data_IF_867313768275
#
_entry.id   IF_867313768275
#
_cell.length_a   1.000
_cell.length_b   1.000
_cell.length_c   1.000
_cell.angle_alpha   90.00
_cell.angle_beta   90.00
_cell.angle_gamma   90.00
#
_symmetry.space_group_name_H-M   'P 1'
#
loop_
_entity.id
_entity.type
_entity.pdbx_description
1 polymer ?
#
# COMPACT_ATOMS: atom_id res chain seq x y z
N UNK A 1 -18.02 -25.86 -4.80
CA UNK A 1 -18.20 -24.61 -4.42
C UNK A 1 -19.10 -23.55 -4.89
N UNK A 2 -20.48 -22.89 -4.75
CA UNK A 2 -21.38 -22.24 -5.43
C UNK A 2 -20.62 -20.77 -6.65
N UNK A 3 -20.98 -20.94 -7.46
CA UNK A 3 -20.37 -19.84 -8.57
C UNK A 3 -20.49 -18.15 -7.28
N UNK A 4 -21.50 -17.75 -7.11
CA UNK A 4 -21.57 -16.64 -6.39
C UNK A 4 -20.34 -16.54 -5.09
N UNK A 5 -20.35 -17.78 -4.63
CA UNK A 5 -18.97 -17.98 -3.44
C UNK A 5 -17.54 -17.55 -4.03
N UNK A 6 -17.66 -18.39 -5.63
CA UNK A 6 -16.51 -18.05 -6.18
C UNK A 6 -15.93 -16.82 -6.81
N UNK A 7 -17.15 -16.25 -7.05
CA UNK A 7 -17.47 -14.86 -7.53
C UNK A 7 -16.44 -13.53 -6.06
N UNK A 8 -17.46 -13.94 -4.72
CA UNK A 8 -16.43 -13.29 -3.19
C UNK A 8 -15.61 -13.33 -3.05
N UNK A 9 -15.06 -14.82 -3.48
CA UNK A 9 -13.23 -14.99 -3.35
C UNK A 9 -12.60 -14.39 -4.15
N UNK A 10 -12.97 -14.29 -5.74
CA UNK A 10 -11.96 -13.39 -6.01
C UNK A 10 -11.93 -12.08 -6.39
N UNK A 11 -12.99 -11.59 -5.94
CA UNK A 11 -13.29 -9.94 -5.64
C UNK A 11 -12.48 -9.69 -4.27
N UNK A 12 -12.61 -10.33 -3.20
CA UNK A 12 -11.48 -10.57 -1.57
C UNK A 12 -10.08 -10.40 -2.44
N UNK A 13 -9.67 -11.43 -2.61
CA UNK A 13 -8.44 -11.37 -3.49
C UNK A 13 -8.28 -10.46 -4.08
N UNK A 14 -8.73 -9.85 -4.82
CA UNK A 14 -8.47 -8.39 -6.06
C UNK A 14 -8.20 -7.19 -4.89
N UNK A 15 -9.21 -6.87 -4.06
CA UNK A 15 -9.50 -6.12 -2.83
C UNK A 15 -8.17 -6.29 -1.63
N UNK A 16 -7.63 -7.43 -1.61
CA UNK A 16 -6.47 -8.11 -1.32
C UNK A 16 -5.22 -7.24 -1.67
N UNK A 17 -5.23 -7.42 -3.09
CA UNK A 17 -3.68 -6.95 -3.76
C UNK A 17 -4.06 -5.37 -3.47
N UNK A 18 -4.89 -4.66 -4.23
CA UNK A 18 -5.41 -3.62 -4.26
C UNK A 18 -5.16 -2.37 -3.24
N UNK A 19 -5.70 -3.27 -1.68
CA UNK A 19 -4.90 -2.94 -0.86
C UNK A 19 -3.82 -2.68 -0.35
N UNK A 20 -2.88 -4.10 -0.57
CA UNK A 20 -1.27 -4.22 -0.19
C UNK A 20 -1.00 -3.31 -0.86
N UNK A 21 -1.17 -3.27 -2.21
CA UNK A 21 -0.49 -2.43 -3.20
C UNK A 21 -0.25 -0.90 -2.93
N UNK A 22 -1.48 -0.47 -2.82
CA UNK A 22 -2.01 1.48 -2.43
C UNK A 22 -1.23 1.11 -1.21
N UNK A 23 -1.14 0.39 0.10
CA UNK A 23 -0.51 0.80 1.14
C UNK A 23 1.26 0.94 0.83
N UNK A 24 1.81 0.09 0.01
CA UNK A 24 3.22 0.61 -0.17
C UNK A 24 3.36 1.28 -0.86
N UNK A 25 2.57 1.70 -1.75
CA UNK A 25 3.03 3.42 -2.39
C UNK A 25 2.29 4.70 -1.60
N UNK A 26 1.32 3.84 -0.81
CA UNK A 26 0.88 5.49 0.24
C UNK A 26 1.68 5.78 1.20
N UNK A 27 2.75 5.02 1.75
CA UNK A 27 3.97 4.77 2.69
C UNK A 27 4.44 6.39 2.59
N UNK A 28 4.88 6.94 1.44
CA UNK A 28 5.81 7.86 1.15
C UNK A 28 4.77 9.08 0.95
N UNK A 29 3.64 9.15 0.83
CA UNK A 29 2.30 10.22 0.94
C UNK A 29 2.10 10.10 2.95
N UNK A 30 2.22 9.22 3.35
CA UNK A 30 1.59 9.00 4.94
C UNK A 30 3.32 9.77 5.69
N UNK A 31 4.44 9.71 5.11
CA UNK A 31 5.43 9.90 5.27
C UNK A 31 5.40 11.74 5.27
N UNK A 32 5.06 12.29 4.20
CA UNK A 32 4.27 13.55 3.64
C UNK A 32 3.91 14.37 4.41
N UNK A 33 2.68 13.63 4.68
CA UNK A 33 1.29 14.00 5.75
C UNK A 33 2.07 14.25 7.42
N UNK A 34 2.50 13.37 7.99
CA UNK A 34 3.30 13.01 8.96
C UNK A 34 4.67 14.80 8.85
N UNK A 35 5.18 14.65 8.06
CA UNK A 35 6.15 15.35 8.13
C UNK A 35 5.61 17.18 7.77
N UNK A 36 4.54 16.97 7.45
CA UNK A 36 3.85 18.44 6.73
C UNK A 36 3.14 18.61 8.57
N UNK A 37 2.67 17.80 9.23
CA UNK A 37 2.26 17.89 10.57
C UNK A 37 2.88 18.47 11.64
N UNK A 38 4.10 18.09 11.40
CA UNK A 38 5.22 18.57 12.29
C UNK A 38 5.78 19.51 11.97
N UNK A 39 5.98 20.00 11.02
CA UNK A 39 6.51 21.33 10.63
C UNK A 39 5.71 21.97 10.81
N UNK A 40 4.39 22.53 10.68
CA UNK A 40 2.66 23.10 11.18
C UNK A 40 3.29 23.08 12.47
N UNK A 41 3.13 22.03 12.99
CA UNK A 41 3.79 22.41 14.84
C UNK A 41 4.63 22.88 15.40
N UNK A 42 6.03 22.96 14.27
CA UNK A 42 6.89 23.81 14.70
C UNK A 42 6.95 24.88 14.47
N UNK A 43 6.10 25.23 13.23
CA UNK A 43 5.46 26.62 13.09
C UNK A 43 4.77 27.46 14.17
N UNK A 44 3.77 26.80 14.49
CA UNK A 44 3.19 27.29 16.06
C UNK A 44 4.42 27.57 17.05
N UNK A 45 4.82 26.59 17.27
CA UNK A 45 6.06 26.58 18.39
C UNK A 45 7.05 28.07 18.29
N UNK A 46 7.20 28.43 16.82
CA UNK A 46 8.08 29.49 16.54
C UNK A 46 7.18 30.66 16.93
N UNK A 47 6.05 30.90 16.53
CA UNK A 47 5.06 31.86 16.71
C UNK A 47 4.99 32.22 18.40
N UNK A 48 5.83 31.38 19.12
CA UNK A 48 5.21 31.90 20.92
C UNK A 48 3.92 31.05 21.04
N UNK A 49 3.02 30.50 20.22
CA UNK A 49 1.47 30.16 20.70
C UNK A 49 1.70 28.21 21.33
N UNK A 50 1.18 28.05 22.31
CA UNK A 50 0.83 27.04 22.67
C UNK A 50 -0.11 26.45 22.34
N UNK A 51 0.19 25.19 21.46
CA UNK A 51 -0.99 24.07 20.47
C UNK A 51 -2.12 23.64 21.88
N UNK A 52 -3.15 23.81 22.00
CA UNK A 52 -4.24 23.08 22.79
C UNK A 52 -4.23 22.01 21.84
N UNK A 53 -4.15 20.57 23.01
CA UNK A 53 -4.60 19.21 22.43
C UNK A 53 -6.01 19.37 21.36
N UNK A 54 -6.52 20.25 21.26
CA UNK A 54 -8.31 20.30 20.25
C UNK A 54 -7.30 21.09 19.13
N UNK A 55 -6.57 21.97 19.10
CA UNK A 55 -6.03 22.51 17.89
C UNK A 55 -5.13 21.56 17.09
N UNK A 56 -4.58 21.29 17.78
CA UNK A 56 -3.81 19.66 17.75
C UNK A 56 -4.14 18.76 16.68
N UNK A 57 -5.58 18.24 17.23
CA UNK A 57 -6.42 17.33 16.58
C UNK A 57 -7.13 17.88 15.26
N UNK A 58 -7.24 19.19 14.82
CA UNK A 58 -7.65 19.78 13.78
C UNK A 58 -6.75 20.03 12.99
N UNK A 59 -5.47 20.60 13.77
CA UNK A 59 -4.16 20.23 12.63
C UNK A 59 -4.25 19.02 11.78
N UNK A 60 -3.98 17.78 12.60
CA UNK A 60 -3.72 16.71 12.04
C UNK A 60 -5.15 16.40 10.79
N UNK A 61 -6.47 16.32 11.49
CA UNK A 61 -7.00 16.43 10.38
C UNK A 61 -7.34 17.69 9.40
N UNK A 62 -6.92 18.36 9.28
CA UNK A 62 -6.60 19.55 8.47
C UNK A 62 -5.80 18.87 6.96
N UNK A 63 -4.46 18.10 7.86
CA UNK A 63 -3.44 18.02 6.86
C UNK A 63 -4.19 16.68 5.92
N UNK A 64 -4.33 15.52 6.74
CA UNK A 64 -4.94 14.26 6.58
C UNK A 64 -6.44 14.50 5.18
N UNK A 65 -6.94 15.53 5.26
CA UNK A 65 -8.29 16.05 4.72
C UNK A 65 -7.06 16.81 3.61
N UNK A 66 -6.36 17.39 3.11
CA UNK A 66 -5.57 17.75 2.34
C UNK A 66 -4.73 16.96 1.62
N UNK A 67 -4.32 15.47 2.46
CA UNK A 67 -3.56 14.82 1.61
C UNK A 67 -4.18 13.05 1.54
N UNK A 68 -5.52 13.63 1.35
CA UNK A 68 -6.57 12.20 1.65
C UNK A 68 -6.03 10.70 0.60
N UNK A 69 -5.19 10.11 1.30
CA UNK A 69 -4.76 8.75 1.12
C UNK A 69 -5.79 7.53 1.11
N UNK A 70 -6.75 7.59 0.40
CA UNK A 70 -7.70 6.60 -0.01
C UNK A 70 -7.66 5.33 -0.55
N UNK A 71 -7.30 4.12 -0.40
CA UNK A 71 -7.45 3.11 -0.89
C UNK A 71 -8.05 3.04 -2.14
N UNK A 72 -7.94 2.43 -3.33
CA UNK A 72 -8.94 2.71 -4.49
C UNK A 72 -9.73 1.36 -4.25
N UNK A 73 -11.17 1.84 -4.27
CA UNK A 73 -12.20 0.39 -4.65
C UNK A 73 -12.26 0.22 -5.61
N UNK A 74 -12.50 -1.28 -5.56
CA UNK A 74 -13.04 -2.40 -7.05
C UNK A 74 -13.94 -1.90 -7.74
N UNK A 75 -13.83 -1.65 -9.37
CA UNK A 75 -15.18 -1.71 -9.55
C UNK A 75 -15.56 -2.77 -10.26
N UNK A 76 -16.43 -3.63 -9.63
CA UNK A 76 -17.08 -5.08 -9.96
C UNK A 76 -17.92 -4.98 -10.90
N UNK A 77 -17.90 -3.85 -11.47
CA UNK A 77 -19.13 -3.79 -12.90
C UNK A 77 -19.11 -4.43 -13.78
N UNK A 78 -17.84 -4.77 -13.93
CA UNK A 78 -17.09 -5.81 -15.38
C UNK A 78 -17.32 -7.54 -14.69
N UNK A 79 -17.58 -7.49 -13.33
CA UNK A 79 -17.08 -8.64 -13.46
C UNK A 79 -18.85 -9.44 -12.23
N UNK A 80 -19.66 -8.60 -12.38
CA UNK A 80 -20.83 -8.38 -12.19
C UNK A 80 -21.32 -9.93 -12.63
N UNK A 81 -21.08 -9.97 -14.38
CA UNK A 81 -21.98 -11.07 -14.91
C UNK A 81 -21.45 -12.65 -14.46
N UNK A 82 -20.72 -12.67 -13.34
CA UNK A 82 -20.52 -13.75 -12.85
C UNK A 82 -20.31 -14.30 -11.39
N UNK A 83 -21.42 -13.52 -10.94
CA UNK A 83 -21.90 -13.40 -9.92
C UNK A 83 -23.35 -13.96 -9.90
N UNK A 84 -22.71 -14.95 -10.44
CA UNK A 84 -24.52 -16.29 -10.46
C UNK A 84 -24.02 -17.48 -10.34
N UNK A 85 -24.79 -18.15 -9.73
CA UNK A 85 -24.57 -19.77 -9.17
C UNK A 85 -24.77 -20.23 -10.63
N UNK A 86 -25.46 -20.43 -11.68
CA UNK A 86 -25.30 -21.70 -12.64
C UNK A 86 -24.03 -21.01 -13.58
N UNK A 87 -22.97 -21.17 -12.97
CA UNK A 87 -21.56 -20.91 -13.39
C UNK A 87 -21.68 -22.40 -14.56
N UNK A 88 -21.28 -22.76 -15.41
CA UNK A 88 -20.40 -24.31 -16.14
C UNK A 88 -19.38 -24.53 -15.65
N UNK A 89 -18.93 -25.90 -16.05
CA UNK A 89 -18.09 -26.08 -15.47
C UNK A 89 -16.15 -25.50 -15.92
N UNK A 90 -16.66 -25.18 -17.05
CA UNK A 90 -15.45 -24.24 -17.42
C UNK A 90 -14.91 -23.07 -16.89
N UNK A 91 -16.17 -22.43 -16.94
CA UNK A 91 -15.94 -21.16 -16.16
C UNK A 91 -15.64 -21.07 -14.33
N UNK A 92 -16.33 -22.29 -13.59
CA UNK A 92 -15.92 -22.74 -12.85
C UNK A 92 -14.23 -23.18 -12.38
N UNK A 93 -13.60 -23.63 -13.44
CA UNK A 93 -11.95 -24.18 -13.55
C UNK A 93 -11.42 -22.63 -13.61
N UNK A 94 -11.92 -22.19 -14.64
CA UNK A 94 -11.28 -20.53 -15.14
C UNK A 94 -11.21 -20.03 -13.73
N UNK A 95 -12.48 -19.59 -12.77
CA UNK A 95 -12.44 -18.53 -11.85
C UNK A 95 -11.56 -19.18 -10.88
N UNK A 96 -11.37 -20.41 -10.60
CA UNK A 96 -10.52 -21.08 -9.24
C UNK A 96 -9.25 -20.82 -9.97
N UNK A 97 -8.73 -21.42 -11.26
CA UNK A 97 -7.49 -20.87 -11.74
C UNK A 97 -6.90 -19.27 -11.57
N UNK A 98 -7.83 -18.41 -11.56
CA UNK A 98 -7.49 -16.89 -11.46
C UNK A 98 -7.32 -16.84 -9.98
N UNK A 99 -8.27 -17.17 -9.30
CA UNK A 99 -7.75 -17.10 -7.66
C UNK A 99 -6.49 -17.50 -7.23
N UNK A 100 -6.97 -18.88 -7.62
CA UNK A 100 -4.98 -19.67 -7.46
C UNK A 100 -3.64 -18.74 -8.23
N UNK A 101 -3.77 -18.26 -9.12
CA UNK A 101 -3.01 -17.11 -9.59
C UNK A 101 -2.91 -15.96 -9.27
N UNK A 102 -4.24 -14.97 -8.42
CA UNK A 102 -3.20 -13.96 -7.89
C UNK A 102 -3.09 -14.13 -6.23
N UNK A 103 -3.07 -15.38 -5.70
CA UNK A 103 -2.49 -15.76 -4.59
C UNK A 103 -1.21 -16.01 -4.45
N UNK A 104 -0.84 -17.04 -5.58
CA UNK A 104 0.42 -17.05 -6.19
C UNK A 104 1.39 -16.31 -6.19
N UNK A 105 0.87 -15.14 -6.85
CA UNK A 105 1.49 -13.63 -7.23
C UNK A 105 1.77 -12.53 -6.05
N UNK A 106 0.72 -12.91 -4.73
CA UNK A 106 0.82 -12.44 -3.86
C UNK A 106 2.47 -13.13 -2.81
N UNK A 107 2.20 -14.37 -2.88
CA UNK A 107 3.42 -15.08 -2.45
C UNK A 107 4.20 -14.77 -3.08
N UNK A 108 4.38 -14.88 -4.31
CA UNK A 108 5.57 -14.38 -5.39
C UNK A 108 6.14 -12.97 -5.02
N UNK A 109 5.33 -11.72 -4.85
CA UNK A 109 5.67 -10.92 -5.08
C UNK A 109 6.73 -10.53 -3.07
N UNK A 110 6.02 -11.20 -2.24
CA UNK A 110 6.26 -11.20 -0.73
C UNK A 110 8.41 -12.14 -1.12
N UNK A 111 8.02 -13.13 -1.71
CA UNK A 111 9.13 -13.56 -2.20
C UNK A 111 10.34 -12.74 -2.42
N UNK A 112 9.92 -12.22 -3.88
CA UNK A 112 10.83 -11.42 -4.33
C UNK A 112 11.36 -9.90 -3.26
N UNK A 113 10.56 -9.79 -2.93
CA UNK A 113 10.91 -8.36 -1.38
C UNK A 113 11.98 -8.98 -0.64
N UNK A 114 11.48 -10.21 -0.16
CA UNK A 114 12.58 -10.81 1.14
C UNK A 114 14.11 -11.11 0.30
N UNK A 115 14.30 -11.86 -1.05
CA UNK A 115 15.56 -12.28 -1.33
C UNK A 115 16.22 -11.34 -2.30
N UNK A 116 15.42 -10.14 -2.88
CA UNK A 116 15.77 -9.23 -3.24
C UNK A 116 15.13 -7.79 -3.27
N UNK A 117 15.38 -7.56 -1.89
CA UNK A 117 15.49 -6.08 -1.17
C UNK A 117 15.49 -4.72 -2.14
N UNK A 118 17.21 -5.20 -2.89
CA UNK A 118 17.57 -4.29 -3.45
C UNK A 118 16.83 -3.57 -4.81
N UNK A 119 16.12 -4.37 -5.34
CA UNK A 119 14.66 -3.79 -6.56
C UNK A 119 13.67 -3.03 -5.76
N UNK A 120 13.74 -3.03 -4.04
CA UNK A 120 12.76 -2.32 -4.05
C UNK A 120 13.24 -0.84 -3.08
N UNK A 121 14.36 -0.99 -2.42
CA UNK A 121 15.46 -0.15 -1.81
C UNK A 121 15.44 1.33 -2.67
N UNK A 122 15.56 2.26 -1.77
CA UNK A 122 16.28 3.50 -2.57
C UNK A 122 17.38 3.25 -2.89
N UNK A 123 17.97 4.07 -4.13
CA UNK A 123 18.99 4.08 -4.47
C UNK A 123 20.57 4.40 -4.07
N UNK A 124 20.18 5.23 -2.82
CA UNK A 124 21.05 5.84 -2.06
C UNK A 124 21.39 4.75 -0.91
N UNK A 125 20.44 4.07 -0.56
CA UNK A 125 20.31 3.02 1.02
C UNK A 125 21.02 1.75 0.06
N UNK A 126 20.97 1.51 -1.20
CA UNK A 126 21.74 0.22 -2.58
C UNK A 126 22.87 0.53 -2.53
N UNK A 127 23.23 1.53 -2.43
CA UNK A 127 24.85 2.04 -2.70
C UNK A 127 25.74 1.81 -1.04
N UNK A 128 24.87 2.20 -0.04
CA UNK A 128 25.40 2.31 1.08
C UNK A 128 25.75 1.00 1.40
N UNK A 129 24.58 0.02 0.95
CA UNK A 129 24.75 -1.54 1.28
C UNK A 129 25.55 -2.19 0.52
N UNK A 130 26.03 -1.87 -0.69
CA UNK A 130 26.78 -2.19 -1.77
C UNK A 130 28.15 -1.84 -0.82
N UNK A 131 28.62 -0.72 -0.72
CA UNK A 131 29.86 -0.27 -0.04
C UNK A 131 29.90 -0.83 1.56
N UNK A 132 29.30 -1.13 2.12
CA UNK A 132 29.63 -2.26 3.16
C UNK A 132 29.87 -3.49 2.46
N UNK A 133 28.88 -3.83 1.96
CA UNK A 133 29.65 -5.54 1.65
C UNK A 133 30.85 -5.41 1.06
N UNK A 134 31.59 -4.23 0.85
CA UNK A 134 33.05 -4.69 0.24
C UNK A 134 33.81 -3.54 1.75
N UNK A 135 33.46 -3.42 2.54
CA UNK A 135 33.99 -2.83 3.66
C UNK A 135 34.25 -1.27 3.81
N UNK A 136 33.51 -0.76 2.79
CA UNK A 136 33.66 0.90 2.42
C UNK A 136 32.12 1.68 3.39
N UNK A 137 32.55 2.65 3.83
CA UNK A 137 31.50 3.51 4.67
C UNK A 137 31.54 4.75 3.98
N UNK A 138 30.13 4.76 3.18
CA UNK A 138 29.78 6.01 2.53
C UNK A 138 29.49 7.12 3.71
N UNK A 139 29.80 8.86 3.71
CA UNK A 139 29.14 9.65 4.79
C UNK A 139 28.46 9.71 4.34
N UNK A 140 27.21 10.33 5.48
CA UNK A 140 25.76 11.04 5.47
C UNK A 140 26.02 12.14 4.40
N UNK A 141 24.86 12.20 3.45
CA UNK A 141 24.49 13.08 2.69
C UNK A 141 23.90 14.17 3.39
N UNK A 142 24.73 15.42 3.04
CA UNK A 142 24.25 16.27 3.75
C UNK A 142 22.85 16.88 3.28
#
# INVERSE_FOLDING_TARGET
>A
MTGKKIFKNLVSQLTEISTKTFEKHAQDAIKKQKALVQYKRMQYMKSGKTLSPEEDAELVKSVGEQLKVTAPQIETRLLEQLNRDDLNKVEHEHLTNIITFLKSQQEYIELLERYNPGLVMKQDDNVRKSARMVGLELPESK
#
